data_IF_659690010359
#
_entry.id   IF_659690010359
#
_cell.length_a   1.000
_cell.length_b   1.000
_cell.length_c   1.000
_cell.angle_alpha   90.00
_cell.angle_beta   90.00
_cell.angle_gamma   90.00
#
_symmetry.space_group_name_H-M   'P 1'
#
loop_
_entity.id
_entity.type
_entity.pdbx_description
1 polymer ?
#
# COMPACT_ATOMS: atom_id res chain seq x y z
N UNK A 1 4.32 7.33 -4.48
CA UNK A 1 5.28 7.19 -3.56
C UNK A 1 4.90 7.64 -1.95
N UNK A 2 3.65 8.06 -1.78
CA UNK A 2 3.19 8.38 -0.88
C UNK A 2 2.89 7.09 0.01
N UNK A 3 2.01 6.51 -1.27
CA UNK A 3 1.68 5.18 -0.48
C UNK A 3 2.74 4.04 0.20
N UNK A 4 3.72 4.27 -0.39
CA UNK A 4 4.95 3.81 0.15
C UNK A 4 5.58 4.22 1.31
N UNK A 5 5.86 5.57 1.08
CA UNK A 5 5.76 6.17 2.41
C UNK A 5 4.91 6.11 3.87
N UNK A 6 3.45 5.66 3.45
CA UNK A 6 2.49 5.50 4.31
C UNK A 6 2.81 4.32 4.86
N UNK A 7 3.91 2.95 4.30
CA UNK A 7 4.09 2.13 4.97
C UNK A 7 5.03 2.44 6.00
N UNK A 8 6.28 3.19 5.76
CA UNK A 8 7.43 3.44 6.60
C UNK A 8 7.13 4.46 7.30
N UNK A 9 6.69 5.47 7.30
CA UNK A 9 6.09 6.56 8.24
C UNK A 9 4.90 6.84 8.37
N UNK A 10 4.07 5.92 9.29
CA UNK A 10 2.76 5.77 9.23
C UNK A 10 1.86 6.63 10.28
N UNK A 11 2.68 7.13 11.15
CA UNK A 11 2.73 8.44 11.98
C UNK A 11 2.24 9.86 11.32
N UNK A 12 2.70 10.02 10.33
CA UNK A 12 2.20 11.01 9.51
C UNK A 12 0.35 11.10 8.80
N UNK A 13 0.23 9.80 9.09
CA UNK A 13 -1.12 9.51 8.26
C UNK A 13 -2.17 9.43 9.26
N UNK A 14 -1.62 8.26 9.81
CA UNK A 14 -2.50 7.71 10.93
C UNK A 14 -2.55 7.04 12.52
N UNK A 15 -2.59 7.64 13.35
CA UNK A 15 -2.04 6.62 14.44
C UNK A 15 -2.55 5.20 14.48
N UNK A 16 -3.17 4.70 14.06
CA UNK A 16 -3.52 3.65 13.40
C UNK A 16 -3.02 2.45 12.88
N UNK A 17 -1.91 3.07 12.45
CA UNK A 17 -1.49 2.57 11.22
C UNK A 17 0.16 2.49 12.03
N UNK A 18 0.45 3.27 12.65
CA UNK A 18 1.65 3.83 13.45
C UNK A 18 1.73 2.67 14.80
N UNK A 19 0.77 2.32 15.51
CA UNK A 19 0.85 1.13 16.12
C UNK A 19 0.75 -0.15 15.33
N UNK A 20 0.25 -0.57 14.21
CA UNK A 20 -0.19 -2.01 13.51
C UNK A 20 1.56 -2.27 12.74
N UNK A 21 2.27 -0.99 11.96
CA UNK A 21 3.43 -1.58 11.37
C UNK A 21 4.25 -1.63 11.93
N UNK A 22 5.41 -2.95 11.70
CA UNK A 22 6.53 -2.48 12.52
C UNK A 22 7.80 -2.45 11.40
N UNK A 23 7.48 -3.36 9.98
CA UNK A 23 8.41 -2.90 9.27
C UNK A 23 7.72 -2.14 7.63
N UNK A 24 8.00 -0.76 6.88
CA UNK A 24 7.23 -0.57 5.99
C UNK A 24 8.08 -1.30 4.86
N UNK A 25 7.44 -1.61 3.35
CA UNK A 25 7.88 -1.72 2.10
C UNK A 25 9.15 -0.77 2.25
N UNK A 26 9.75 -1.53 1.06
CA UNK A 26 11.28 -1.10 0.85
C UNK A 26 10.95 -0.21 -0.71
N UNK A 27 12.07 0.48 -1.35
CA UNK A 27 11.66 1.25 -2.66
C UNK A 27 10.99 0.35 -3.65
N UNK A 28 11.46 -1.00 -3.60
CA UNK A 28 11.09 -1.39 -4.31
C UNK A 28 9.41 -1.64 -4.95
N UNK A 29 9.20 -1.44 -3.87
CA UNK A 29 7.02 -1.67 -3.94
C UNK A 29 7.00 -0.41 -4.46
N UNK A 30 8.01 0.71 -4.59
CA UNK A 30 7.27 1.52 -5.80
C UNK A 30 7.43 1.19 -7.00
N UNK A 31 8.73 0.36 -7.19
CA UNK A 31 8.56 0.31 -8.49
C UNK A 31 7.74 -0.68 -8.97
N UNK A 32 7.57 -2.00 -8.22
CA UNK A 32 6.28 -2.75 -8.17
C UNK A 32 5.06 -1.91 -8.70
N UNK A 33 4.45 -1.38 -7.52
CA UNK A 33 3.31 -0.35 -8.30
C UNK A 33 3.48 0.31 -9.74
N UNK A 34 4.43 0.78 -9.61
CA UNK A 34 4.52 1.76 -11.12
C UNK A 34 4.56 0.99 -12.38
N UNK A 35 4.99 -0.15 -12.28
CA UNK A 35 5.07 -1.08 -13.51
C UNK A 35 3.87 -1.83 -12.87
N UNK A 36 3.32 -2.32 -12.60
CA UNK A 36 1.87 -2.73 -12.37
C UNK A 36 0.07 -2.01 -12.80
N UNK A 37 0.82 -1.13 -12.26
CA UNK A 37 0.06 -0.45 -12.67
C UNK A 37 -0.43 0.19 -14.28
N UNK A 38 1.30 0.12 -14.78
CA UNK A 38 1.15 0.81 -16.02
C UNK A 38 0.74 -0.56 -16.90
N UNK A 39 1.05 -1.71 -16.79
CA UNK A 39 0.37 -3.16 -17.59
C UNK A 39 -1.07 -3.20 -16.96
N UNK A 40 -1.72 -2.78 -15.68
CA UNK A 40 -3.10 -2.91 -16.06
C UNK A 40 -3.59 -2.25 -16.66
N UNK A 41 -3.50 -0.88 -16.54
CA UNK A 41 -4.06 0.10 -17.85
C UNK A 41 -3.97 -0.35 -18.87
N UNK A 42 -2.58 -0.98 -19.48
CA UNK A 42 -2.23 -1.51 -20.92
C UNK A 42 -3.03 -2.77 -21.30
N UNK A 43 -3.31 -3.14 -20.42
CA UNK A 43 -4.14 -4.79 -20.12
C UNK A 43 -6.01 -4.40 -20.82
N UNK A 44 -6.27 -3.04 -20.16
CA UNK A 44 -7.24 -2.37 -19.90
C UNK A 44 -7.39 -1.86 -21.50
N UNK A 45 -6.70 -1.93 -22.30
CA UNK A 45 -6.56 -0.66 -23.71
C UNK A 45 -6.10 0.88 -23.62
N UNK A 46 -5.92 1.04 -22.52
CA UNK A 46 -5.28 2.65 -21.86
C UNK A 46 -3.81 2.87 -22.00
N UNK A 47 -3.69 3.66 -22.74
CA UNK A 47 -1.88 4.47 -22.97
C UNK A 47 -1.72 5.23 -21.63
N UNK A 48 -2.50 5.62 -20.69
CA UNK A 48 -2.20 6.36 -19.17
C UNK A 48 -2.75 5.53 -18.25
N UNK A 49 -2.08 5.84 -17.26
CA UNK A 49 -2.49 5.18 -16.11
C UNK A 49 -3.69 5.77 -15.27
N UNK A 50 -4.20 5.59 -14.61
CA UNK A 50 -5.36 6.14 -13.70
C UNK A 50 -4.94 5.95 -12.21
N UNK A 51 -5.82 6.75 -11.07
CA UNK A 51 -5.66 6.07 -9.70
C UNK A 51 -6.25 4.50 -9.41
N UNK A 52 -7.34 4.09 -10.29
CA UNK A 52 -7.70 3.27 -10.64
C UNK A 52 -7.26 2.13 -10.52
N UNK A 53 -5.96 2.00 -11.54
CA UNK A 53 -4.96 0.85 -11.66
C UNK A 53 -4.10 0.69 -10.74
N UNK A 54 -3.67 1.90 -9.84
CA UNK A 54 -3.05 2.22 -8.69
C UNK A 54 -3.61 1.68 -7.63
N UNK A 55 -4.75 1.39 -7.19
CA UNK A 55 -5.58 0.61 -6.61
C UNK A 55 -5.91 -0.32 -6.50
N UNK A 56 -6.02 -1.18 -7.85
CA UNK A 56 -6.47 -2.84 -8.30
C UNK A 56 -4.94 -3.06 -8.10
N UNK A 57 -4.19 -3.42 -8.22
CA UNK A 57 -2.63 -3.49 -7.98
C UNK A 57 -2.24 -3.28 -6.52
N UNK A 58 -2.40 -2.41 -5.66
CA UNK A 58 -2.12 -1.78 -4.22
C UNK A 58 -1.38 -3.16 -3.45
N UNK A 59 -2.78 -3.89 -3.24
CA UNK A 59 -2.77 -4.84 -2.31
C UNK A 59 -1.79 -6.36 -2.92
N UNK A 60 -1.77 -6.54 -3.93
CA UNK A 60 -0.84 -7.70 -4.58
C UNK A 60 0.74 -7.21 -4.52
N UNK A 61 1.20 -5.54 -4.86
CA UNK A 61 2.56 -5.24 -4.90
C UNK A 61 2.90 -5.33 -3.46
N UNK A 62 1.89 -4.87 -2.24
CA UNK A 62 2.53 -4.75 -0.92
C UNK A 62 2.41 -5.28 0.08
N UNK A 63 1.60 -6.50 0.38
CA UNK A 63 0.82 -7.38 1.45
C UNK A 63 1.56 -7.95 1.92
N UNK A 64 3.07 -8.45 0.79
CA UNK A 64 4.16 -9.56 1.12
C UNK A 64 5.26 -8.65 1.27
N UNK A 65 5.21 -7.41 1.61
CA UNK A 65 6.11 -6.42 1.97
C UNK A 65 6.41 -5.55 2.60
N UNK A 66 5.40 -5.77 3.81
CA UNK A 66 4.92 -5.24 4.97
C UNK A 66 4.75 -6.28 6.57
N UNK A 67 5.24 -5.74 7.34
CA UNK A 67 5.33 -6.74 9.18
C UNK A 67 4.36 -5.29 9.76
N UNK A 68 3.49 -6.57 10.05
CA UNK A 68 3.00 -6.09 11.29
C UNK A 68 3.72 -5.97 12.54
N UNK A 69 3.01 -5.41 13.65
CA UNK A 69 3.49 -5.46 15.06
C UNK A 69 2.91 -7.01 15.73
N UNK A 70 3.91 -7.16 16.65
CA UNK A 70 3.33 -8.48 17.50
C UNK A 70 1.66 -8.43 17.96
N UNK A 71 1.46 -7.12 18.45
CA UNK A 71 0.00 -6.61 19.00
C UNK A 71 -0.79 -6.12 18.14
N UNK A 72 -0.82 -6.18 16.85
CA UNK A 72 -2.09 -5.77 16.05
C UNK A 72 -2.37 -7.47 15.48
N UNK A 73 -1.10 -8.42 15.16
CA UNK A 73 -1.20 -9.90 15.07
C UNK A 73 -2.05 -10.47 16.08
N UNK A 74 -1.19 -10.54 17.68
CA UNK A 74 -2.67 -10.55 18.69
C UNK A 74 -3.86 -10.43 18.74
N UNK A 75 -4.04 -9.11 17.60
CA UNK A 75 -5.50 -8.34 17.56
C UNK A 75 -6.32 -9.15 16.68
N UNK A 76 -5.82 -9.53 15.62
CA UNK A 76 -6.08 -10.29 14.50
C UNK A 76 -6.21 -9.18 12.82
N UNK A 77 -5.61 -8.37 13.42
CA UNK A 77 -5.15 -7.25 12.15
C UNK A 77 -4.58 -7.77 11.40
N UNK A 78 -5.16 -8.00 9.65
CA UNK A 78 -4.48 -8.54 8.64
C UNK A 78 -3.78 -7.50 7.84
N UNK A 79 -3.12 -7.43 7.25
CA UNK A 79 -2.33 -7.14 6.37
C UNK A 79 -3.19 -6.28 5.22
N UNK A 80 -4.01 -6.76 4.92
CA UNK A 80 -4.97 -6.35 3.55
C UNK A 80 -6.08 -5.22 4.70
N UNK A 81 -6.50 -5.24 6.20
CA UNK A 81 -7.08 -4.51 6.47
C UNK A 81 -5.88 -2.95 6.72
N UNK A 82 -5.30 -3.12 7.02
CA UNK A 82 -3.71 -2.14 6.88
C UNK A 82 -3.49 -1.83 5.91
N UNK A 83 -3.48 -2.07 4.72
CA UNK A 83 -3.30 -1.32 3.15
C UNK A 83 -4.33 -0.74 2.83
N UNK A 84 -5.87 -1.78 3.35
CA UNK A 84 -6.99 -0.91 2.73
C UNK A 84 -7.33 0.55 3.89
N UNK A 85 -6.38 0.82 5.03
CA UNK A 85 -6.30 1.68 5.88
C UNK A 85 -5.20 2.76 5.08
N UNK A 86 -4.52 2.61 4.73
CA UNK A 86 -3.67 3.03 3.91
C UNK A 86 -4.02 4.06 2.80
N UNK A 87 -5.13 3.02 1.92
CA UNK A 87 -5.56 3.60 0.97
C UNK A 87 -6.64 4.83 1.27
N UNK A 88 -7.46 4.58 2.33
CA UNK A 88 -8.23 5.59 2.94
C UNK A 88 -7.35 6.58 3.57
N UNK A 89 -6.62 6.41 4.06
CA UNK A 89 -5.51 8.52 4.32
C UNK A 89 -4.64 8.88 3.46
N UNK A 90 -4.54 7.94 2.23
CA UNK A 90 -3.41 8.21 1.43
C UNK A 90 -4.16 8.90 0.14
N UNK A 91 -4.27 10.17 -0.45
CA UNK A 91 -5.31 10.41 -1.52
C UNK A 91 -4.31 9.83 -2.68
N UNK A 92 -4.77 9.66 -3.57
CA UNK A 92 -4.26 9.47 -4.89
C UNK A 92 -5.09 10.49 -5.93
N UNK A 93 -4.63 11.09 -6.19
CA UNK A 93 -4.95 12.22 -7.34
C UNK A 93 -4.61 11.84 -8.77
#
# INVERSE_FOLDING_TARGET
>A
IQLIMATRQPEKWDHELATSIEFGASPRGTIALDRCARAHAWLDGRDFVTPDDVQAVFHDCLRHRIMLTFEAEANNISKDRVLTRILERVTIL
#
